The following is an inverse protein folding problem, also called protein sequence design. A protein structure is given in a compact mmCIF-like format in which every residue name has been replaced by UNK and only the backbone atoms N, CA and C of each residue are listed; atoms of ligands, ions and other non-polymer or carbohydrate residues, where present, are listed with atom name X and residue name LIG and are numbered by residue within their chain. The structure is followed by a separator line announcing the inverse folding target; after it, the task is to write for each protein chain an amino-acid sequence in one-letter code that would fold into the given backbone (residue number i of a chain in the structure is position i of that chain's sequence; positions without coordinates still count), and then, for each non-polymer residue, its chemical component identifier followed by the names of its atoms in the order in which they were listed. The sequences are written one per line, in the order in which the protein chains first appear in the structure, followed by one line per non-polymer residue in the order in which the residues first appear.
data_IF_762261583217
#
_entry.id   IF_762261583217
#
_cell.length_a   1.000
_cell.length_b   1.000
_cell.length_c   1.000
_cell.angle_alpha   90.00
_cell.angle_beta   90.00
_cell.angle_gamma   90.00
#
_symmetry.space_group_name_H-M   'P 1'
#
loop_
_entity.id
_entity.type
_entity.pdbx_description
1 polymer ?
#
# COMPACT_ATOMS: atom_id res chain seq x y z
N UNK A 1 84.21 42.88 -62.36
CA UNK A 1 83.39 42.15 -63.38
C UNK A 1 82.45 41.29 -63.03
N UNK A 2 81.30 41.57 -63.05
CA UNK A 2 80.16 40.61 -63.29
C UNK A 2 79.75 39.75 -62.75
N UNK A 3 78.83 39.34 -61.65
CA UNK A 3 77.65 38.03 -62.18
C UNK A 3 77.07 37.31 -60.62
N UNK A 4 76.14 37.35 -61.07
CA UNK A 4 75.19 36.43 -60.25
C UNK A 4 75.39 35.52 -58.71
N UNK A 5 74.37 35.90 -58.11
CA UNK A 5 73.80 34.87 -57.04
C UNK A 5 72.89 35.19 -56.24
N UNK A 6 71.18 35.86 -55.84
CA UNK A 6 70.20 34.31 -56.41
C UNK A 6 70.18 34.12 -54.80
N UNK A 7 68.74 34.67 -55.03
CA UNK A 7 67.92 35.20 -53.46
C UNK A 7 67.61 34.18 -52.28
N UNK A 8 67.00 34.77 -51.24
CA UNK A 8 65.96 34.35 -50.28
C UNK A 8 65.69 34.42 -49.01
N UNK A 9 65.21 36.00 -48.74
CA UNK A 9 64.56 36.11 -47.49
C UNK A 9 63.50 37.21 -47.63
N UNK A 10 62.09 35.92 -47.30
CA UNK A 10 61.67 37.45 -46.19
C UNK A 10 60.09 35.97 -46.05
N UNK A 11 60.10 35.44 -44.99
CA UNK A 11 59.16 35.09 -44.19
C UNK A 11 58.33 35.47 -43.62
N UNK A 12 56.76 35.78 -44.29
CA UNK A 12 55.74 36.79 -43.51
C UNK A 12 55.15 36.02 -42.23
N UNK A 13 55.84 36.76 -41.10
CA UNK A 13 54.94 36.51 -40.16
C UNK A 13 53.80 37.26 -40.14
N UNK A 14 52.60 35.94 -39.69
CA UNK A 14 51.30 36.80 -39.07
C UNK A 14 51.31 36.49 -37.72
N UNK A 15 51.06 37.28 -37.02
CA UNK A 15 50.56 36.69 -35.00
C UNK A 15 49.06 36.42 -35.54
N UNK A 16 48.64 35.11 -34.97
CA UNK A 16 48.03 34.63 -34.20
C UNK A 16 47.03 35.24 -33.30
N UNK A 17 46.05 35.49 -33.40
CA UNK A 17 45.01 36.61 -32.31
C UNK A 17 43.75 35.84 -32.53
N UNK A 18 43.04 35.68 -30.77
CA UNK A 18 42.15 35.10 -30.75
C UNK A 18 41.55 33.92 -30.57
N UNK A 19 42.22 33.17 -29.90
CA UNK A 19 41.59 32.30 -29.37
C UNK A 19 41.21 31.88 -27.69
N UNK A 20 40.18 32.53 -27.45
CA UNK A 20 38.99 32.54 -25.93
C UNK A 20 37.86 32.99 -26.23
N UNK A 21 36.86 32.16 -26.88
CA UNK A 21 35.28 32.44 -26.41
C UNK A 21 34.56 30.94 -27.14
N UNK A 22 34.50 30.42 -25.82
CA UNK A 22 33.35 29.15 -26.18
C UNK A 22 33.58 27.65 -25.32
N UNK A 23 33.60 27.90 -24.35
CA UNK A 23 33.25 26.71 -23.04
C UNK A 23 32.50 27.52 -22.15
N UNK A 24 31.41 27.59 -21.92
CA UNK A 24 30.16 27.42 -21.37
C UNK A 24 30.02 26.56 -21.41
N UNK A 25 30.41 25.34 -20.64
CA UNK A 25 29.94 23.94 -20.42
C UNK A 25 28.26 24.41 -19.80
N UNK A 26 27.32 23.79 -20.25
CA UNK A 26 26.29 23.15 -19.87
C UNK A 26 26.32 22.39 -18.52
N UNK A 27 26.51 23.13 -17.39
CA UNK A 27 26.37 22.19 -16.52
C UNK A 27 24.82 21.91 -16.29
N UNK A 28 24.35 20.72 -16.73
CA UNK A 28 23.09 20.57 -16.38
C UNK A 28 22.74 20.51 -14.97
N UNK A 29 22.07 20.96 -13.89
CA UNK A 29 21.91 21.26 -12.48
C UNK A 29 21.64 19.73 -12.26
N UNK A 30 22.63 19.23 -11.39
CA UNK A 30 22.68 17.70 -10.76
C UNK A 30 20.96 17.70 -10.54
N UNK A 31 20.74 16.96 -10.72
CA UNK A 31 19.37 16.08 -10.41
C UNK A 31 19.38 15.86 -9.29
N UNK A 32 18.89 16.52 -8.00
CA UNK A 32 18.64 15.76 -6.66
C UNK A 32 18.21 15.09 -6.68
N UNK A 33 18.78 13.51 -6.04
CA UNK A 33 18.59 12.75 -6.27
C UNK A 33 17.07 12.40 -5.27
N UNK A 34 15.74 12.32 -6.01
CA UNK A 34 14.60 12.65 -5.00
C UNK A 34 14.85 11.15 -4.16
N UNK A 35 14.71 11.38 -2.91
CA UNK A 35 14.70 10.51 -1.77
C UNK A 35 13.85 11.02 -0.64
N UNK A 36 12.64 11.79 -1.02
CA UNK A 36 11.52 11.86 -0.35
C UNK A 36 11.10 10.22 0.66
N UNK A 37 11.03 9.47 0.04
CA UNK A 37 10.44 7.75 0.35
C UNK A 37 11.69 7.46 1.26
N UNK A 38 12.78 8.03 1.19
CA UNK A 38 13.96 7.12 1.82
C UNK A 38 13.54 6.86 3.48
N UNK A 39 13.09 5.88 3.89
CA UNK A 39 12.74 6.02 5.30
C UNK A 39 13.82 5.37 6.04
N UNK A 40 13.98 5.62 7.49
CA UNK A 40 15.25 4.79 8.34
C UNK A 40 15.20 3.11 8.17
N UNK A 41 13.67 2.87 8.27
CA UNK A 41 13.36 0.96 8.26
C UNK A 41 12.93 0.80 6.80
N UNK A 42 13.06 -0.49 6.51
CA UNK A 42 12.33 -0.90 5.19
C UNK A 42 10.64 -0.64 5.49
N UNK A 43 10.20 -0.42 4.30
CA UNK A 43 8.42 -0.62 3.98
C UNK A 43 8.39 -2.10 3.83
N UNK A 44 7.70 -2.82 4.53
CA UNK A 44 7.11 -4.26 3.77
C UNK A 44 5.62 -3.95 3.51
N UNK A 45 5.25 -4.05 2.65
CA UNK A 45 3.40 -4.33 2.08
C UNK A 45 3.19 -5.61 2.37
N UNK A 46 1.88 -5.91 2.67
CA UNK A 46 1.07 -6.71 2.92
C UNK A 46 -0.37 -6.62 2.27
N UNK A 47 -0.47 -7.49 1.74
CA UNK A 47 -1.77 -7.80 1.03
C UNK A 47 -3.16 -8.10 1.53
N UNK A 48 -4.01 -8.56 1.02
CA UNK A 48 -5.45 -8.72 1.74
C UNK A 48 -5.84 -9.81 1.34
N UNK A 49 -7.04 -10.24 1.74
CA UNK A 49 -7.88 -11.52 0.98
C UNK A 49 -7.94 -11.88 -0.14
N UNK A 50 -7.56 -13.16 -0.89
CA UNK A 50 -6.94 -13.11 -2.03
C UNK A 50 -6.23 -12.25 -2.85
N UNK A 51 -5.48 -12.13 -2.77
CA UNK A 51 -4.01 -11.23 -2.56
C UNK A 51 -3.00 -11.56 -3.00
N UNK A 52 -2.12 -11.26 -4.22
CA UNK A 52 -1.28 -12.25 -4.94
C UNK A 52 0.00 -11.29 -5.48
N UNK A 53 1.30 -11.55 -5.47
CA UNK A 53 2.43 -10.67 -6.30
C UNK A 53 2.10 -10.43 -7.58
N UNK A 54 1.74 -11.15 -8.02
CA UNK A 54 1.66 -10.53 -9.76
C UNK A 54 0.30 -11.62 -10.25
N UNK A 55 -0.93 -10.73 -10.48
CA UNK A 55 -1.78 -11.90 -11.66
C UNK A 55 -1.58 -11.34 -13.37
N UNK A 56 -1.47 -12.77 -13.94
CA UNK A 56 -1.21 -12.04 -15.63
C UNK A 56 -0.44 -11.19 -15.74
N UNK A 57 0.61 -10.84 -15.01
CA UNK A 57 1.74 -9.25 -14.77
C UNK A 57 1.21 -8.10 -14.54
N UNK A 58 0.17 -8.14 -13.42
CA UNK A 58 -0.27 -6.91 -12.87
C UNK A 58 -0.27 -7.22 -11.28
N UNK A 59 0.63 -5.95 -10.51
CA UNK A 59 0.90 -6.20 -9.54
C UNK A 59 -0.29 -5.97 -8.50
N UNK A 60 -0.29 -6.46 -7.43
CA UNK A 60 -1.70 -6.42 -6.52
C UNK A 60 -1.40 -4.72 -6.05
N UNK A 61 -0.31 -4.65 -5.85
CA UNK A 61 0.08 -3.06 -5.77
C UNK A 61 0.51 -2.16 -6.71
N UNK A 62 -0.17 -1.70 -7.71
CA UNK A 62 -0.24 -1.67 -8.79
C UNK A 62 0.39 -0.03 -8.62
N UNK A 63 1.78 -0.21 -8.97
CA UNK A 63 2.49 0.93 -9.62
C UNK A 63 3.28 1.56 -8.04
N UNK A 64 2.61 1.05 -6.78
CA UNK A 64 2.93 1.51 -5.56
C UNK A 64 4.36 0.74 -5.58
N UNK A 65 5.02 0.00 -5.51
CA UNK A 65 6.42 0.13 -4.83
C UNK A 65 7.27 0.44 -5.56
N UNK A 66 7.32 0.62 -7.34
CA UNK A 66 8.28 1.14 -7.88
C UNK A 66 8.11 2.49 -7.34
N UNK A 67 7.30 3.17 -7.09
CA UNK A 67 6.95 4.84 -6.92
C UNK A 67 7.74 5.12 -5.75
N UNK A 68 7.69 4.16 -4.48
CA UNK A 68 8.00 4.41 -3.43
C UNK A 68 9.75 4.19 -3.90
N UNK A 69 9.91 2.86 -4.03
CA UNK A 69 11.79 2.78 -4.95
C UNK A 69 12.15 4.02 -5.46
N UNK A 70 11.31 4.56 -6.09
CA UNK A 70 11.61 5.62 -7.53
C UNK A 70 12.69 6.75 -6.35
N UNK A 71 11.89 7.25 -5.30
CA UNK A 71 12.45 7.95 -4.21
C UNK A 71 13.16 7.48 -2.73
N UNK A 72 13.58 6.20 -3.05
CA UNK A 72 14.65 5.94 -2.12
C UNK A 72 14.18 5.23 -1.52
N UNK A 73 12.91 4.53 -1.11
CA UNK A 73 12.32 4.05 -0.39
C UNK A 73 13.07 2.25 -0.37
N UNK A 74 13.26 1.54 0.54
CA UNK A 74 13.45 -0.04 0.37
C UNK A 74 12.32 -0.39 0.95
N UNK A 75 11.65 -1.21 -0.23
CA UNK A 75 10.16 -1.46 -0.50
C UNK A 75 10.08 -3.23 -0.65
N UNK A 76 9.78 -4.16 -0.10
CA UNK A 76 9.30 -5.63 0.42
C UNK A 76 8.18 -5.44 0.43
N UNK A 77 7.79 -6.79 -0.67
CA UNK A 77 5.92 -7.14 -0.69
C UNK A 77 6.00 -8.53 -0.13
N UNK A 78 5.54 -8.64 1.05
CA UNK A 78 5.37 -9.98 1.44
C UNK A 78 4.37 -10.98 0.86
N UNK A 79 4.97 -12.34 0.98
CA UNK A 79 3.82 -13.29 0.76
C UNK A 79 3.19 -13.58 1.79
N UNK A 80 1.77 -13.91 1.77
CA UNK A 80 1.20 -14.71 2.94
C UNK A 80 0.27 -15.25 2.61
N UNK A 81 -0.37 -16.34 3.04
CA UNK A 81 -1.60 -17.41 2.22
C UNK A 81 -2.86 -16.22 1.66
N UNK A 82 -3.20 -16.33 0.63
CA UNK A 82 -4.09 -15.73 0.00
C UNK A 82 -5.31 -15.82 0.64
N UNK A 83 -6.14 -17.06 1.42
CA UNK A 83 -6.82 -16.88 2.61
C UNK A 83 -6.81 -17.65 3.27
N UNK A 84 -6.83 -17.45 4.57
CA UNK A 84 -6.66 -18.34 5.93
C UNK A 84 -6.78 -16.81 6.89
N UNK A 85 -6.26 -17.63 8.16
CA UNK A 85 -6.85 -16.93 9.60
C UNK A 85 -5.89 -16.20 9.80
N UNK A 86 -6.27 -14.37 10.44
CA UNK A 86 -4.85 -13.41 10.46
C UNK A 86 -3.83 -13.97 11.77
N UNK A 87 -4.23 -15.21 12.19
CA UNK A 87 -2.63 -15.73 13.09
C UNK A 87 -1.74 -15.96 12.12
N UNK A 88 -2.39 -16.96 11.42
CA UNK A 88 -1.73 -18.03 10.16
C UNK A 88 -0.89 -16.77 9.02
N UNK A 89 -1.22 -16.22 8.95
CA UNK A 89 -0.81 -14.88 7.95
C UNK A 89 0.32 -13.92 8.51
N UNK A 90 0.04 -13.90 9.79
CA UNK A 90 0.59 -13.27 11.21
C UNK A 90 1.89 -13.85 11.41
N UNK A 91 2.11 -15.18 11.27
CA UNK A 91 3.22 -15.99 11.45
C UNK A 91 4.31 -16.27 10.30
N UNK A 92 3.34 -16.41 9.18
CA UNK A 92 3.98 -16.63 7.65
C UNK A 92 4.28 -15.18 7.32
N UNK A 93 4.05 -13.62 7.96
CA UNK A 93 4.28 -12.32 8.09
C UNK A 93 5.77 -12.56 8.46
N UNK A 94 5.71 -13.09 10.06
CA UNK A 94 6.73 -12.44 11.05
C UNK A 94 7.81 -13.15 10.64
N UNK A 95 7.82 -14.51 10.10
CA UNK A 95 9.07 -15.67 9.17
C UNK A 95 9.79 -14.16 8.58
N UNK A 96 8.76 -13.47 7.32
CA UNK A 96 8.86 -12.93 6.15
C UNK A 96 9.98 -11.24 7.14
N UNK A 97 9.52 -10.83 7.70
CA UNK A 97 10.02 -9.81 8.84
C UNK A 97 11.98 -10.30 8.81
N UNK A 98 12.00 -11.58 9.80
CA UNK A 98 12.89 -11.65 10.74
C UNK A 98 14.15 -11.71 9.21
N UNK A 99 13.45 -12.35 7.86
CA UNK A 99 14.70 -12.64 6.89
C UNK A 99 14.34 -11.25 6.28
N UNK A 100 13.58 -10.23 6.13
CA UNK A 100 14.28 -8.79 5.61
C UNK A 100 14.90 -8.37 6.49
N UNK A 101 14.76 -8.09 7.40
CA UNK A 101 15.67 -7.67 8.74
C UNK A 101 17.28 -8.28 8.63
N UNK A 102 17.52 -9.93 8.48
CA UNK A 102 18.58 -10.50 8.14
C UNK A 102 19.19 -10.15 6.97
N UNK A 103 18.54 -9.95 5.78
CA UNK A 103 19.27 -9.20 4.76
C UNK A 103 19.47 -7.90 4.71
N UNK A 104 18.77 -7.00 5.59
CA UNK A 104 19.26 -5.39 4.92
C UNK A 104 19.87 -5.14 6.15
N UNK A 105 19.76 -6.07 7.36
CA UNK A 105 20.60 -5.37 8.32
C UNK A 105 19.37 -3.96 9.31
N UNK A 106 18.56 -3.95 9.13
CA UNK A 106 17.54 -2.90 9.69
C UNK A 106 17.12 -3.47 10.96
N UNK A 107 17.23 -2.52 12.32
CA UNK A 107 16.34 -2.87 13.39
C UNK A 107 14.94 -3.30 13.51
N UNK A 108 14.36 -2.91 12.29
CA UNK A 108 13.19 -2.67 12.24
C UNK A 108 12.31 -2.45 11.18
N UNK A 109 11.09 -3.00 10.55
CA UNK A 109 10.14 -2.58 9.79
C UNK A 109 9.08 -1.66 9.40
N UNK A 110 8.50 -0.83 8.80
CA UNK A 110 7.78 0.03 8.74
C UNK A 110 6.31 -0.97 8.10
N UNK A 111 5.39 -1.54 8.87
CA UNK A 111 4.42 -2.18 7.91
C UNK A 111 3.16 -1.42 7.42
N UNK A 112 3.03 -1.78 6.41
CA UNK A 112 1.67 -1.21 5.20
C UNK A 112 0.81 -2.36 4.94
N UNK A 113 -0.58 -2.57 5.19
CA UNK A 113 -1.69 -3.64 4.92
C UNK A 113 -2.75 -3.33 4.64
N UNK A 114 -2.98 -3.88 3.46
CA UNK A 114 -4.31 -3.38 2.79
C UNK A 114 -5.47 -4.45 2.89
N UNK A 115 -6.63 -3.96 3.63
CA UNK A 115 -7.48 -5.03 3.72
C UNK A 115 -7.48 -6.32 4.49
N UNK A 116 -7.05 -7.49 4.83
CA UNK A 116 -7.06 -8.68 5.67
C UNK A 116 -5.32 -8.14 6.06
N UNK A 117 -4.15 -7.75 5.50
CA UNK A 117 -3.07 -7.36 5.77
C UNK A 117 -3.18 -6.31 6.71
N UNK A 118 -4.20 -5.62 6.99
CA UNK A 118 -4.24 -4.43 8.18
C UNK A 118 -3.97 -4.90 9.67
N UNK A 119 -5.48 -6.56 9.66
CA UNK A 119 -5.42 -6.95 11.17
C UNK A 119 -3.79 -8.42 10.86
N UNK A 120 -3.15 -8.71 9.92
CA UNK A 120 -1.97 -9.26 9.85
C UNK A 120 -1.25 -8.38 10.05
N UNK A 121 -0.77 -7.23 9.87
CA UNK A 121 0.54 -6.49 10.82
C UNK A 121 0.30 -6.18 11.56
N UNK A 122 -0.54 -6.07 12.34
CA UNK A 122 -1.21 -5.74 13.92
C UNK A 122 -0.55 -7.45 14.70
N UNK A 123 -0.88 -8.27 14.56
CA UNK A 123 -0.25 -9.56 14.88
C UNK A 123 1.48 -9.49 14.84
N UNK A 124 1.71 -9.09 14.09
CA UNK A 124 3.30 -8.76 14.20
C UNK A 124 3.49 -8.19 14.81
N UNK A 125 3.22 -6.75 15.04
CA UNK A 125 3.18 -6.14 16.05
C UNK A 125 3.19 -6.04 17.88
N UNK A 126 1.86 -7.15 17.76
CA UNK A 126 1.53 -7.29 19.25
C UNK A 126 2.34 -8.51 19.52
N UNK A 127 2.94 -9.83 18.65
CA UNK A 127 4.03 -10.84 19.17
C UNK A 127 4.99 -10.24 18.85
N UNK A 128 5.60 -9.36 18.32
CA UNK A 128 7.11 -9.01 17.91
C UNK A 128 6.90 -7.21 17.65
N UNK A 129 7.05 -6.29 18.98
CA UNK A 129 6.84 -5.05 19.18
C UNK A 129 8.21 -4.60 18.22
N UNK A 130 9.39 -5.17 19.35
CA UNK A 130 10.73 -4.70 18.63
C UNK A 130 11.44 -4.57 17.84
N UNK A 131 10.08 -5.65 16.67
CA UNK A 131 10.67 -5.69 15.23
C UNK A 131 10.25 -4.82 14.39
N UNK A 132 9.30 -4.16 14.85
CA UNK A 132 7.97 -3.24 14.35
C UNK A 132 8.46 -1.81 14.71
N UNK A 133 8.53 -0.37 13.82
CA UNK A 133 9.12 0.43 13.79
C UNK A 133 7.41 1.46 13.76
N UNK A 134 6.75 0.74 12.67
CA UNK A 134 5.35 1.59 12.20
C UNK A 134 4.37 0.68 11.98
N UNK A 135 3.02 0.46 11.62
CA UNK A 135 1.55 -0.20 11.06
C UNK A 135 0.99 0.73 10.62
N UNK A 136 0.25 0.87 9.71
CA UNK A 136 -0.16 1.48 8.50
C UNK A 136 -1.58 0.62 7.96
N UNK A 137 -2.32 0.91 8.68
CA UNK A 137 -3.55 0.07 7.94
C UNK A 137 -4.74 0.83 7.00
N UNK A 138 -4.57 0.53 5.50
CA UNK A 138 -5.64 0.76 4.32
C UNK A 138 -6.48 0.09 4.89
N UNK A 139 -7.57 0.56 4.84
CA UNK A 139 -8.89 -0.34 5.23
C UNK A 139 -9.35 -1.84 5.25
N UNK A 140 -7.85 -2.12 6.43
CA UNK A 140 -8.14 -3.14 7.57
C UNK A 140 -9.26 -3.15 8.14
N UNK A 141 -10.17 -4.24 8.26
CA UNK A 141 -11.27 -4.48 8.83
C UNK A 141 -10.95 -4.90 10.29
N UNK A 142 -10.53 -3.94 11.20
CA UNK A 142 -10.18 -3.70 12.20
C UNK A 142 -11.02 -3.97 13.43
N UNK A 143 -12.55 -3.67 12.89
CA UNK A 143 -13.63 -4.26 13.54
C UNK A 143 -14.58 -4.81 13.19
N UNK A 144 -14.10 -5.80 11.82
CA UNK A 144 -14.81 -6.57 10.81
C UNK A 144 -15.33 -5.80 9.85
N UNK A 145 -16.11 -6.67 9.18
CA UNK A 145 -16.66 -6.38 7.51
C UNK A 145 -18.25 -6.94 7.49
N UNK A 146 -19.38 -6.26 7.14
CA UNK A 146 -20.67 -6.73 7.06
C UNK A 146 -21.06 -8.05 5.84
N UNK A 147 -19.64 -7.79 4.91
CA UNK A 147 -19.89 -8.47 3.75
C UNK A 147 -19.23 -9.85 4.08
N UNK A 148 -18.48 -10.32 5.49
CA UNK A 148 -17.79 -10.89 5.28
C UNK A 148 -18.93 -12.00 6.76
N UNK A 149 -20.33 -10.92 7.26
CA UNK A 149 -20.81 -11.50 8.24
C UNK A 149 -21.82 -12.09 7.60
N UNK A 150 -22.23 -11.80 6.45
CA UNK A 150 -23.46 -12.02 5.35
C UNK A 150 -22.54 -13.36 5.05
N UNK A 151 -21.52 -13.26 4.20
CA UNK A 151 -20.95 -14.40 3.72
C UNK A 151 -20.89 -15.95 4.93
N UNK A 152 -20.90 -15.39 6.36
CA UNK A 152 -20.68 -16.48 7.16
C UNK A 152 -22.02 -16.78 7.89
N UNK A 153 -23.11 -16.01 7.34
CA UNK A 153 -24.25 -16.09 7.37
C UNK A 153 -24.80 -15.83 8.94
N UNK A 154 -23.83 -14.43 9.66
CA UNK A 154 -23.75 -14.16 11.15
C UNK A 154 -24.72 -13.01 11.19
N UNK A 155 -24.90 -12.15 9.96
CA UNK A 155 -25.94 -10.57 10.43
C UNK A 155 -27.17 -11.33 11.10
N UNK A 156 -27.73 -10.44 11.76
CA UNK A 156 -29.07 -10.98 12.36
C UNK A 156 -30.07 -10.64 11.58
N UNK A 157 -31.22 -11.94 11.75
CA UNK A 157 -32.38 -12.38 10.90
C UNK A 157 -33.58 -10.88 10.50
N UNK A 158 -33.34 -11.05 9.47
CA UNK A 158 -34.49 -9.35 9.42
C UNK A 158 -33.30 -8.55 9.07
N UNK A 159 -31.80 -7.83 9.50
CA UNK A 159 -31.58 -6.85 9.12
C UNK A 159 -31.06 -6.83 7.77
N UNK A 160 -31.27 -7.03 6.82
CA UNK A 160 -31.37 -7.23 5.46
C UNK A 160 -32.30 -7.98 4.78
N UNK A 161 -32.68 -7.51 3.44
CA UNK A 161 -33.74 -8.05 2.45
C UNK A 161 -32.65 -9.62 1.82
N UNK A 162 -33.33 -10.46 1.84
CA UNK A 162 -32.90 -11.75 1.07
C UNK A 162 -32.36 -11.14 -0.45
N UNK A 163 -32.74 -10.29 -1.32
CA UNK A 163 -32.34 -9.23 -2.30
C UNK A 163 -30.64 -9.04 -2.32
N UNK A 164 -30.81 -8.09 -1.17
CA UNK A 164 -29.33 -7.62 -0.65
C UNK A 164 -28.34 -8.64 -0.07
N UNK A 165 -28.97 -9.55 0.07
CA UNK A 165 -27.73 -10.79 0.67
C UNK A 165 -27.26 -11.78 -0.24
N UNK A 166 -28.21 -12.12 -1.30
CA UNK A 166 -27.58 -12.67 -2.42
C UNK A 166 -26.91 -11.83 -3.75
N UNK A 167 -27.82 -10.53 -3.64
CA UNK A 167 -26.59 -9.61 -4.03
C UNK A 167 -25.42 -9.62 -3.25
N UNK A 168 -25.16 -10.06 -2.77
CA UNK A 168 -23.60 -9.13 -1.86
C UNK A 168 -23.08 -10.44 -2.04
N UNK A 169 -23.59 -11.65 -2.03
CA UNK A 169 -22.68 -13.10 -2.63
C UNK A 169 -22.29 -13.14 -3.69
N UNK A 170 -23.17 -12.94 -4.88
CA UNK A 170 -22.83 -13.06 -5.98
C UNK A 170 -21.81 -11.84 -6.80
N UNK A 171 -21.84 -10.41 -6.02
CA UNK A 171 -21.19 -9.63 -6.10
C UNK A 171 -19.14 -9.95 -5.50
N UNK A 172 -19.39 -10.58 -4.53
CA UNK A 172 -18.26 -11.11 -4.15
C UNK A 172 -17.88 -11.95 -4.53
N UNK A 173 -18.38 -13.23 -5.55
CA UNK A 173 -17.76 -13.91 -6.49
C UNK A 173 -17.30 -13.69 -7.69
N UNK A 174 -18.09 -12.12 -7.87
CA UNK A 174 -17.70 -11.87 -9.22
C UNK A 174 -16.05 -11.18 -9.18
N UNK A 175 -16.18 -10.66 -8.10
CA UNK A 175 -14.52 -10.05 -7.43
C UNK A 175 -13.54 -11.01 -6.99
N UNK A 176 -13.96 -12.12 -6.89
CA UNK A 176 -12.73 -12.92 -7.10
C UNK A 176 -12.46 -13.51 -8.22
N UNK A 177 -13.47 -13.71 -9.09
CA UNK A 177 -13.01 -14.03 -10.74
C UNK A 177 -12.34 -12.94 -11.15
N UNK A 178 -12.52 -11.96 -10.82
CA UNK A 178 -11.90 -10.98 -11.31
C UNK A 178 -10.03 -10.79 -10.94
N UNK A 179 -9.58 -11.33 -10.32
CA UNK A 179 -8.24 -10.88 -9.48
C UNK A 179 -7.59 -11.74 -8.82
N UNK A 180 -8.67 -13.25 -8.04
CA UNK A 180 -8.04 -14.53 -7.67
C UNK A 180 -6.53 -14.86 -7.79
N UNK A 181 -5.41 -14.86 -7.05
CA UNK A 181 -4.50 -15.96 -6.98
C UNK A 181 -4.23 -17.08 -6.15
N UNK A 182 -3.58 -17.24 -6.39
CA UNK A 182 -3.33 -18.93 -5.51
C UNK A 182 -1.55 -18.78 -5.55
N UNK A 183 -1.30 -18.65 -3.79
CA UNK A 183 0.02 -19.28 -3.45
C UNK A 183 0.46 -20.49 -2.61
N UNK A 184 1.41 -20.90 -3.29
CA UNK A 184 1.85 -22.03 -2.85
C UNK A 184 1.93 -22.78 -1.15
N UNK A 185 1.60 -21.35 -0.40
CA UNK A 185 1.08 -21.58 0.68
C UNK A 185 -0.28 -22.25 1.15
N UNK A 186 -0.48 -22.95 2.57
CA UNK A 186 -2.10 -23.46 2.73
C UNK A 186 -3.05 -22.19 2.87
N UNK A 187 -4.56 -22.82 2.35
CA UNK A 187 -5.82 -21.94 2.21
C UNK A 187 -6.59 -22.64 3.16
N UNK A 188 -7.70 -21.62 3.75
CA UNK A 188 -8.35 -21.93 4.19
C UNK A 188 -9.72 -20.96 4.60
N UNK A 189 -10.22 -20.32 2.98
CA UNK A 189 -11.53 -19.63 2.77
C UNK A 189 -12.22 -19.06 4.10
N UNK A 190 -12.79 -20.51 4.61
CA UNK A 190 -13.65 -20.21 5.72
C UNK A 190 -12.86 -19.27 6.69
N UNK A 191 -11.65 -19.86 7.44
CA UNK A 191 -10.84 -19.38 8.47
C UNK A 191 -10.61 -18.05 8.12
N UNK A 192 -10.41 -17.53 7.09
CA UNK A 192 -10.44 -16.29 6.50
C UNK A 192 -11.01 -15.09 6.53
N UNK A 193 -12.74 -15.77 5.94
CA UNK A 193 -14.05 -14.92 6.63
C UNK A 193 -14.52 -15.08 8.09
N UNK A 194 -13.86 -16.02 8.95
CA UNK A 194 -14.04 -16.24 10.29
C UNK A 194 -13.34 -14.72 11.09
N UNK A 195 -12.34 -14.50 10.37
CA UNK A 195 -11.51 -13.72 10.83
C UNK A 195 -11.86 -12.39 10.95
N UNK A 196 -12.69 -12.31 9.64
CA UNK A 196 -12.93 -11.10 9.17
C UNK A 196 -14.47 -10.46 9.30
N UNK A 197 -15.11 -11.47 10.46
CA UNK A 197 -16.46 -11.10 10.93
C UNK A 197 -16.42 -10.10 11.76
N UNK A 198 -17.38 -9.43 11.94
CA UNK A 198 -17.63 -8.41 13.33
C UNK A 198 -17.19 -9.56 14.73
N UNK A 199 -17.30 -10.50 14.62
CA UNK A 199 -17.11 -11.11 15.97
C UNK A 199 -15.19 -11.95 16.09
N UNK A 200 -15.44 -12.39 14.83
CA UNK A 200 -14.02 -12.80 14.73
C UNK A 200 -12.77 -11.39 14.71
N UNK A 201 -13.33 -10.53 14.45
CA UNK A 201 -12.68 -9.02 14.41
C UNK A 201 -12.29 -8.77 16.15
N UNK A 202 -13.25 -8.67 16.89
CA UNK A 202 -13.66 -8.31 18.08
C UNK A 202 -12.72 -9.76 18.76
N UNK A 203 -12.44 -10.90 18.67
CA UNK A 203 -12.22 -11.49 19.39
C UNK A 203 -10.65 -11.48 19.06
N UNK A 204 -9.75 -11.33 17.78
CA UNK A 204 -8.44 -11.11 17.68
C UNK A 204 -8.12 -9.43 18.25
N UNK A 205 -9.13 -8.60 18.13
CA UNK A 205 -8.67 -7.03 18.58
C UNK A 205 -8.76 -7.53 20.88
N UNK A 206 -9.77 -8.44 21.35
CA UNK A 206 -9.53 -8.76 22.45
C UNK A 206 -7.79 -9.44 22.91
N UNK A 207 -7.07 -9.82 21.90
CA UNK A 207 -5.96 -10.40 21.92
C UNK A 207 -5.12 -9.18 21.57
N UNK A 208 -5.29 -8.45 20.97
CA UNK A 208 -4.18 -7.33 20.04
C UNK A 208 -4.93 -6.44 20.15
N UNK A 209 -4.98 -5.31 20.80
CA UNK A 209 -5.71 -4.61 21.19
C UNK A 209 -4.96 -3.01 20.90
N UNK A 210 -3.68 -3.02 20.76
CA UNK A 210 -3.08 -1.93 20.14
C UNK A 210 -3.47 -0.96 19.16
N UNK A 211 -3.85 0.07 19.60
CA UNK A 211 -4.13 0.90 18.71
C UNK A 211 -5.87 1.07 18.43
N UNK A 212 -6.84 -0.11 18.74
CA UNK A 212 -8.34 0.03 18.27
C UNK A 212 -9.01 0.83 19.07
N UNK A 213 -9.28 2.33 18.23
CA UNK A 213 -10.22 2.96 18.99
C UNK A 213 -11.55 2.46 19.62
N UNK A 214 -12.23 3.00 20.15
CA UNK A 214 -13.46 2.72 20.94
C UNK A 214 -14.81 2.78 20.05
N UNK A 215 -14.44 4.22 19.45
CA UNK A 215 -15.59 4.54 18.93
C UNK A 215 -14.82 4.67 17.31
N UNK A 216 -15.89 5.77 16.17
CA UNK A 216 -14.88 5.74 14.98
C UNK A 216 -13.82 6.97 15.01
N UNK A 217 -13.63 7.45 16.00
CA UNK A 217 -12.27 8.47 15.73
C UNK A 217 -10.89 8.02 16.05
N UNK A 218 -9.46 8.60 16.38
CA UNK A 218 -8.39 7.81 16.62
C UNK A 218 -8.33 6.86 17.45
N UNK A 219 -7.52 6.29 17.58
CA UNK A 219 -6.71 5.15 18.17
C UNK A 219 -5.83 6.11 19.10
N UNK A 220 -4.99 5.47 19.60
CA UNK A 220 -3.19 5.79 20.24
C UNK A 220 -2.58 5.93 19.04
N UNK A 221 -1.66 6.85 18.77
CA UNK A 221 -0.66 7.26 17.87
C UNK A 221 0.40 6.09 17.88
N UNK A 222 0.65 5.73 19.16
CA UNK A 222 2.02 5.45 19.74
C UNK A 222 1.68 4.33 21.12
N UNK A 223 1.86 3.04 20.28
CA UNK A 223 1.90 2.04 21.79
C UNK A 223 2.72 1.24 21.65
N UNK A 224 3.62 0.65 23.14
CA UNK A 224 4.90 -0.22 22.83
C UNK A 224 5.78 0.53 22.14
N UNK A 225 5.98 1.67 22.05
CA UNK A 225 7.23 2.02 20.97
C UNK A 225 6.99 2.02 19.99
N UNK A 226 5.64 1.30 19.07
CA UNK A 226 5.23 0.96 17.33
C UNK A 226 4.40 2.44 16.96
N UNK A 227 4.29 3.15 16.13
CA UNK A 227 3.09 3.89 15.88
C UNK A 227 2.39 3.36 15.11
N UNK A 228 1.62 4.49 14.97
CA UNK A 228 -0.05 3.18 14.06
C UNK A 228 -0.76 4.70 13.25
N UNK A 229 -1.50 4.34 12.45
CA UNK A 229 -1.75 5.04 11.23
C UNK A 229 -2.85 4.07 10.39
N UNK A 230 -3.79 4.86 9.95
CA UNK A 230 -4.87 3.87 8.97
C UNK A 230 -5.51 5.36 8.05
N UNK A 231 -5.61 4.93 7.16
CA UNK A 231 -6.58 5.91 6.18
C UNK A 231 -7.48 4.61 5.12
N UNK A 232 -8.63 5.12 4.50
CA UNK A 232 -9.87 4.18 4.06
C UNK A 232 -10.08 5.24 2.98
N UNK A 233 -10.56 4.04 1.98
CA UNK A 233 -11.74 4.73 0.99
C UNK A 233 -13.27 5.03 1.49
N UNK A 234 -14.28 6.01 1.00
CA UNK A 234 -15.42 6.29 1.54
C UNK A 234 -16.73 6.05 0.30
N UNK A 235 -16.12 5.16 -0.48
CA UNK A 235 -16.85 5.76 -2.20
C UNK A 235 -17.04 4.27 -2.58
N UNK A 236 -17.83 3.59 -2.54
CA UNK A 236 -17.67 1.71 -3.32
C UNK A 236 -17.94 2.29 -4.80
N UNK A 237 -18.55 3.65 -5.31
CA UNK A 237 -18.37 3.45 -7.01
C UNK A 237 -17.57 4.74 -7.22
N UNK A 238 -16.51 4.49 -7.77
CA UNK A 238 -15.59 5.49 -8.54
C UNK A 238 -15.28 5.86 -9.60
N UNK A 239 -15.31 4.77 -10.68
CA UNK A 239 -15.46 4.77 -12.02
C UNK A 239 -16.12 3.80 -12.61
N UNK A 240 -16.86 4.13 -13.62
CA UNK A 240 -18.40 3.04 -14.41
C UNK A 240 -16.98 2.47 -15.00
N UNK A 241 -15.93 2.74 -15.65
CA UNK A 241 -15.33 1.44 -16.43
C UNK A 241 -14.69 0.54 -15.85
N UNK A 242 -14.36 0.62 -14.42
CA UNK A 242 -13.87 -0.73 -13.76
C UNK A 242 -14.99 -1.43 -13.35
N UNK A 243 -14.66 -2.48 -13.90
CA UNK A 243 -15.80 -3.55 -13.80
C UNK A 243 -15.60 -4.06 -12.35
N UNK A 244 -14.70 -3.37 -11.56
CA UNK A 244 -14.55 -3.67 -9.86
C UNK A 244 -15.75 -2.79 -9.18
N UNK A 245 -16.11 -2.00 -9.84
CA UNK A 245 -16.63 -0.88 -9.68
C UNK A 245 -18.44 -1.14 -8.99
N UNK A 246 -19.28 -1.97 -10.05
CA UNK A 246 -20.51 -2.61 -10.60
C UNK A 246 -20.62 -3.41 -8.93
N UNK A 247 -19.68 -4.45 -8.76
CA UNK A 247 -19.69 -5.30 -7.72
C UNK A 247 -18.92 -4.48 -6.28
N UNK A 248 -18.29 -3.56 -6.15
CA UNK A 248 -18.18 -2.87 -4.98
C UNK A 248 -19.20 -1.95 -4.25
N UNK A 249 -19.73 -0.98 -5.60
CA UNK A 249 -21.36 -0.67 -5.46
C UNK A 249 -22.47 -1.75 -4.55
N UNK A 250 -22.23 -2.86 -4.99
CA UNK A 250 -23.61 -3.69 -4.82
C UNK A 250 -22.94 -4.23 -3.13
N UNK A 251 -21.89 -4.68 -3.54
CA UNK A 251 -21.67 -4.87 -1.61
C UNK A 251 -21.55 -3.51 -0.77
N UNK A 252 -21.25 -2.60 -1.05
CA UNK A 252 -21.72 -1.27 -0.44
C UNK A 252 -22.88 -1.31 -0.03
N UNK A 253 -24.13 -1.48 -0.60
CA UNK A 253 -25.46 -1.30 0.10
C UNK A 253 -25.93 -2.49 1.02
N UNK A 254 -24.76 -3.49 1.64
CA UNK A 254 -24.78 -4.31 3.00
C UNK A 254 -24.49 -3.49 3.83
N UNK A 255 -24.13 -1.90 4.09
CA UNK A 255 -23.24 -0.99 4.72
C UNK A 255 -24.58 -0.33 5.43
N UNK A 256 -25.27 -0.23 6.39
CA UNK A 256 -25.96 1.14 7.16
C UNK A 256 -24.88 2.32 7.03
N UNK A 257 -23.49 2.56 6.65
CA UNK A 257 -22.91 3.45 7.34
C UNK A 257 -21.76 3.75 5.99
N UNK A 258 -20.77 4.71 6.04
CA UNK A 258 -20.06 4.68 5.06
C UNK A 258 -19.44 4.06 4.79
N UNK A 259 -18.64 3.41 3.49
CA UNK A 259 -18.09 2.26 3.54
C UNK A 259 -17.18 2.29 1.78
N UNK A 260 -16.46 1.52 2.15
CA UNK A 260 -15.63 1.41 0.38
C UNK A 260 -16.33 0.39 -0.67
N UNK A 261 -16.95 -0.64 -0.23
CA UNK A 261 -17.47 -1.39 -0.75
C UNK A 261 -17.39 -2.72 0.36
N UNK A 262 -16.50 -2.63 0.95
CA UNK A 262 -15.79 -4.10 1.39
C UNK A 262 -15.78 -3.80 2.92
N UNK A 263 -15.33 -2.81 3.76
CA UNK A 263 -15.36 -2.12 4.92
C UNK A 263 -15.58 -0.79 5.11
N UNK A 264 -16.58 -0.65 6.24
CA UNK A 264 -17.03 0.70 6.98
C UNK A 264 -15.87 1.54 7.63
N UNK A 265 -15.65 2.56 6.58
CA UNK A 265 -15.22 3.40 7.16
C UNK A 265 -14.51 3.12 8.95
N UNK A 266 -15.63 3.31 10.12
CA UNK A 266 -15.46 3.16 11.38
C UNK A 266 -14.73 2.18 11.84
N UNK A 267 -14.90 0.94 10.62
CA UNK A 267 -14.21 -0.33 11.17
C UNK A 267 -12.95 -0.31 10.79
N UNK A 268 -12.52 0.51 9.86
CA UNK A 268 -11.27 0.59 9.43
C UNK A 268 -10.35 1.10 10.18
N UNK A 269 -10.52 2.11 11.24
CA UNK A 269 -9.86 2.81 12.38
C UNK A 269 -8.97 2.33 12.91
N UNK A 270 -7.66 2.55 12.89
CA UNK A 270 -6.34 2.10 13.28
C UNK A 270 -5.91 3.37 14.09
N UNK A 271 -4.72 3.44 14.73
CA UNK A 271 -4.47 4.28 15.59
C UNK A 271 -4.70 5.99 14.92
N UNK A 272 -3.55 6.99 14.68
CA UNK A 272 -3.94 8.02 14.13
C UNK A 272 -3.99 7.77 12.45
N UNK A 273 -5.82 8.48 12.43
CA UNK A 273 -5.96 8.30 11.33
C UNK A 273 -5.83 9.69 10.52
N UNK A 274 -5.71 9.05 8.76
CA UNK A 274 -4.90 10.31 8.00
C UNK A 274 -6.00 10.79 7.01
N UNK A 275 -7.29 9.98 6.98
CA UNK A 275 -7.97 10.63 6.05
C UNK A 275 -9.08 9.76 5.29
N UNK A 276 -10.43 10.03 4.67
CA UNK A 276 -11.00 9.10 4.44
C UNK A 276 -11.12 9.77 2.75
N UNK A 277 -11.02 8.72 2.08
CA UNK A 277 -10.51 9.44 0.66
C UNK A 277 -11.75 8.63 -0.30
N UNK A 278 -11.92 9.26 -1.57
CA UNK A 278 -12.68 8.83 -2.71
C UNK A 278 -12.60 7.82 -3.51
N UNK A 279 -12.34 6.29 -2.36
CA UNK A 279 -11.52 5.25 -3.03
C UNK A 279 -12.83 4.12 -2.93
N UNK A 280 -13.03 3.53 -3.71
CA UNK A 280 -13.30 2.07 -3.34
C UNK A 280 -12.41 1.10 -2.67
N UNK A 281 -12.40 0.13 -2.42
CA UNK A 281 -11.34 -0.54 -1.60
C UNK A 281 -10.44 -1.47 -3.05
N UNK A 282 -10.57 -1.47 -3.88
CA UNK A 282 -9.51 -1.65 -4.99
C UNK A 282 -8.72 -0.55 -5.58
N UNK A 283 -9.23 0.74 -5.52
CA UNK A 283 -8.61 2.19 -6.08
C UNK A 283 -7.50 2.06 -4.79
N UNK A 284 -7.74 2.05 -3.13
CA UNK A 284 -6.37 2.21 -2.39
C UNK A 284 -4.93 1.57 -2.54
N UNK A 285 -5.07 0.45 -3.32
CA UNK A 285 -4.32 -0.33 -4.19
C UNK A 285 -4.10 -0.55 -5.63
N UNK A 286 -4.32 1.02 -6.12
CA UNK A 286 -4.50 1.30 -7.62
C UNK A 286 -5.20 0.12 -8.50
N UNK A 287 -5.77 -0.01 -7.83
CA UNK A 287 -6.49 -0.94 -8.87
C UNK A 287 -7.65 -0.86 -9.36
N UNK A 288 -8.35 -0.73 -10.72
CA UNK A 288 -8.01 -1.93 -11.61
C UNK A 288 -7.13 -1.11 -12.52
N UNK A 289 -5.34 -1.79 -12.42
CA UNK A 289 -4.75 -0.90 -13.37
C UNK A 289 -4.51 0.50 -13.59
N UNK A 290 -5.02 1.00 -12.45
CA UNK A 290 -4.90 2.61 -12.42
C UNK A 290 -6.60 3.34 -12.41
N UNK A 291 -7.48 2.61 -12.82
CA UNK A 291 -8.65 3.30 -13.16
C UNK A 291 -8.87 3.20 -12.07
N UNK A 292 -9.46 4.48 -11.70
CA UNK A 292 -9.62 5.19 -10.55
C UNK A 292 -10.62 6.60 -10.52
N UNK A 293 -11.34 7.23 -9.61
CA UNK A 293 -11.59 8.64 -9.76
C UNK A 293 -10.86 9.53 -10.60
N UNK A 294 -10.55 9.95 -11.53
CA UNK A 294 -9.40 10.99 -11.56
C UNK A 294 -9.52 12.35 -10.53
N UNK A 295 -10.64 12.86 -10.21
CA UNK A 295 -10.94 13.71 -9.51
C UNK A 295 -10.41 13.77 -8.20
N UNK A 296 -10.29 12.43 -7.62
CA UNK A 296 -9.70 11.96 -6.17
C UNK A 296 -7.88 12.00 -5.86
N UNK A 297 -7.75 12.03 -5.19
CA UNK A 297 -5.92 11.97 -4.44
C UNK A 297 -6.07 10.60 -5.09
N UNK A 298 -4.26 10.42 -5.78
CA UNK A 298 -3.94 9.57 -6.29
C UNK A 298 -3.68 8.78 -5.30
N UNK A 299 -3.88 7.10 -5.28
CA UNK A 299 -3.46 6.06 -4.28
C UNK A 299 -1.97 6.66 -4.26
N UNK A 300 -1.32 6.19 -5.50
CA UNK A 300 0.15 6.10 -5.08
C UNK A 300 0.75 7.40 -4.62
N UNK A 301 0.01 8.29 -4.60
CA UNK A 301 0.29 9.77 -4.03
C UNK A 301 0.34 9.80 -2.47
N UNK A 302 -1.08 9.05 -1.90
CA UNK A 302 -1.34 8.61 -0.56
C UNK A 302 0.13 7.89 -0.19
N UNK A 303 0.60 6.70 -0.74
CA UNK A 303 1.87 6.02 -0.09
C UNK A 303 2.63 6.75 -0.05
N UNK A 304 3.34 7.31 -0.98
CA UNK A 304 4.41 8.37 -1.39
C UNK A 304 4.53 9.56 -0.17
N UNK A 305 3.30 10.39 0.27
CA UNK A 305 2.81 11.14 1.28
C UNK A 305 3.10 10.44 2.45
N UNK A 306 2.87 9.47 2.78
CA UNK A 306 2.72 8.74 4.02
C UNK A 306 4.29 7.92 4.62
N UNK A 307 5.18 7.43 3.42
CA UNK A 307 6.62 7.39 3.43
C UNK A 307 7.46 8.34 3.90
N UNK A 308 7.15 9.40 3.09
CA UNK A 308 7.57 11.01 3.96
C UNK A 308 7.26 11.12 5.06
N UNK A 309 6.00 10.95 5.69
CA UNK A 309 5.82 11.19 6.92
C UNK A 309 6.35 10.37 7.95
N UNK A 310 7.05 9.05 7.68
CA UNK A 310 7.65 8.25 8.38
C UNK A 310 9.07 8.96 8.08
N UNK A 311 9.20 8.71 7.43
CA UNK A 311 10.65 9.69 7.24
C UNK A 311 11.06 10.42 8.21
N UNK A 312 10.28 11.45 8.02
CA UNK A 312 10.36 13.31 8.73
C UNK A 312 10.44 12.63 10.25
N UNK A 313 9.66 11.76 11.15
CA UNK A 313 9.70 11.42 12.36
C UNK A 313 11.07 10.43 12.28
N UNK A 314 11.85 10.01 11.55
CA UNK A 314 13.13 9.04 12.04
C UNK A 314 12.41 7.83 11.74
N UNK A 315 11.78 7.27 11.22
CA UNK A 315 11.26 6.14 10.59
C UNK A 315 11.68 5.19 9.16
#
# INVERSE_FOLDING_TARGET
MNGFFGGLLRRLALPTVFALLGLLGFMAPAQAQDNATQTRYPIVLVHGLFGFDSLFGVDYWYGIPSALQRSGARVFVAQVSAANSTEVRGEQLLAQVKNIMAITGAAKVNLVGHSHGGPTIRYVAGVAPQLVASVTSVAGPNKGSRVADILRGTVPAGSLSETVLNGAVNAFVALINLGSGGSGLPQMPVAALDSLTAAGSADFTRRFPQAVPTGCGDGAEVVGGVRYYSWTGKQPVTNLLDPSDASLGLLGLSFGETNDGLVAVCSSRLGKHLGDYRQNHLDEVNQLLGVRDWLAPDPVALYRQHATRLKQIGL
#
